data_IF_230858002877
#
_entry.id   IF_230858002877
#
_cell.length_a   1.000
_cell.length_b   1.000
_cell.length_c   1.000
_cell.angle_alpha   90.00
_cell.angle_beta   90.00
_cell.angle_gamma   90.00
#
_symmetry.space_group_name_H-M   'P 1'
#
loop_
_entity.id
_entity.type
_entity.pdbx_description
1 polymer ?
#
# COMPACT_ATOMS: atom_id res chain seq x y z
N UNK A 1 9.46 1.54 -12.90
CA UNK A 1 8.91 0.60 -11.71
C UNK A 1 8.91 1.10 -10.59
N UNK A 2 7.90 0.89 -10.00
CA UNK A 2 7.83 1.46 -8.42
C UNK A 2 8.04 -0.10 -7.48
N UNK A 3 9.20 0.63 -6.54
CA UNK A 3 9.60 -0.58 -5.62
C UNK A 3 8.47 -1.22 -4.38
N UNK A 4 8.44 -2.31 -4.34
CA UNK A 4 7.83 -2.85 -3.33
C UNK A 4 7.46 -1.86 -2.25
N UNK A 5 8.84 -1.59 -1.40
CA UNK A 5 8.64 -1.11 -0.19
C UNK A 5 8.01 -0.01 -0.33
N UNK A 6 7.83 1.17 -1.98
CA UNK A 6 7.03 2.01 -1.95
C UNK A 6 5.24 1.89 -2.23
N UNK A 7 4.89 0.37 -2.31
CA UNK A 7 3.61 0.25 -2.61
C UNK A 7 3.13 -0.42 -1.58
N UNK A 8 3.93 -1.06 -0.54
CA UNK A 8 3.77 -1.73 0.70
C UNK A 8 2.83 -0.10 1.81
N UNK A 9 3.54 1.05 1.29
CA UNK A 9 3.23 2.12 2.23
C UNK A 9 1.33 2.48 1.89
N UNK A 10 1.21 2.25 1.16
CA UNK A 10 0.00 2.38 0.36
C UNK A 10 -1.25 1.20 0.79
N UNK A 11 -0.63 -0.24 1.98
CA UNK A 11 -1.64 -0.55 2.47
C UNK A 11 -2.27 -1.18 3.79
N UNK A 12 -2.86 -1.81 4.07
CA UNK A 12 -2.96 -2.08 5.50
C UNK A 12 -2.25 -3.11 5.65
N UNK A 13 -1.84 -2.67 7.18
CA UNK A 13 -0.53 -3.48 7.53
C UNK A 13 -1.28 -5.08 8.23
N UNK A 14 -3.08 -4.99 8.25
CA UNK A 14 -3.35 -6.03 8.87
C UNK A 14 -4.01 -6.73 8.39
N UNK A 15 -4.79 -6.38 7.11
CA UNK A 15 -5.74 -6.28 6.25
C UNK A 15 -5.04 -6.92 4.72
N UNK A 16 -4.13 -6.00 4.54
CA UNK A 16 -3.84 -5.86 3.08
C UNK A 16 -4.44 -5.15 2.35
N UNK A 17 -5.88 -4.18 2.18
CA UNK A 17 -6.43 -3.62 1.51
C UNK A 17 -5.95 -2.32 1.52
N UNK A 18 -5.64 -2.12 0.31
CA UNK A 18 -5.16 -0.72 -0.46
C UNK A 18 -6.22 0.28 0.13
N UNK A 19 -5.53 1.54 0.53
CA UNK A 19 -5.71 2.76 1.18
C UNK A 19 -7.15 3.56 -0.06
N UNK A 20 -7.86 4.29 0.34
CA UNK A 20 -8.34 5.27 -0.19
C UNK A 20 -7.86 6.71 -0.41
N UNK A 21 -8.36 7.38 -1.52
CA UNK A 21 -7.79 8.48 -1.63
C UNK A 21 -8.16 9.70 -0.24
N UNK A 22 -9.37 9.33 0.21
CA UNK A 22 -9.03 10.36 1.33
C UNK A 22 -8.01 9.57 2.50
N UNK A 23 -7.71 8.90 2.36
CA UNK A 23 -6.12 8.42 3.18
C UNK A 23 -4.59 8.98 2.56
N UNK A 24 -4.54 8.21 1.46
CA UNK A 24 -2.99 8.35 0.66
C UNK A 24 -3.30 9.94 0.35
N UNK A 25 -4.15 10.83 0.03
CA UNK A 25 -3.97 12.53 -0.25
C UNK A 25 -3.52 12.56 -1.46
N UNK A 26 -3.36 11.20 -2.77
CA UNK A 26 -2.72 11.55 -3.69
C UNK A 26 -3.80 11.76 -4.74
N UNK A 27 -3.55 12.48 -6.01
CA UNK A 27 -4.01 12.77 -7.42
C UNK A 27 -5.02 11.62 -7.52
N UNK A 28 -6.07 11.58 -8.69
CA UNK A 28 -6.40 10.61 -8.98
C UNK A 28 -5.63 9.64 -10.15
N UNK A 29 -5.20 10.45 -10.65
CA UNK A 29 -4.15 9.80 -11.48
C UNK A 29 -3.14 8.90 -11.14
N UNK A 30 -2.02 9.65 -9.78
CA UNK A 30 -0.99 8.58 -8.98
C UNK A 30 -1.79 7.24 -8.57
N UNK A 31 -3.21 7.55 -7.49
CA UNK A 31 -4.37 6.66 -7.27
C UNK A 31 -4.94 5.34 -8.46
N UNK A 32 -4.47 5.47 -9.28
CA UNK A 32 -4.99 4.76 -10.26
C UNK A 32 -3.44 3.82 -10.78
N UNK A 33 -2.33 4.95 -10.71
CA UNK A 33 -0.77 4.17 -11.01
C UNK A 33 -0.56 3.24 -9.85
N UNK A 34 -0.87 3.83 -8.64
CA UNK A 34 -0.47 2.67 -7.50
C UNK A 34 -1.74 1.68 -6.97
N UNK A 35 -2.92 1.50 -7.75
CA UNK A 35 -3.71 0.74 -6.86
C UNK A 35 -3.62 -0.32 -8.49
N UNK A 36 -2.99 0.03 -9.80
CA UNK A 36 -2.55 -0.97 -11.03
C UNK A 36 -1.49 -1.48 -10.33
N UNK A 37 -0.42 -1.03 -10.08
CA UNK A 37 1.04 -1.65 -9.34
C UNK A 37 1.10 -2.78 -8.30
N UNK A 38 0.17 -2.01 -7.04
CA UNK A 38 -0.12 -3.13 -6.46
C UNK A 38 -0.49 -4.51 -6.96
N UNK A 39 -2.34 -4.02 -7.63
CA UNK A 39 -2.66 -5.28 -7.88
C UNK A 39 -1.64 -6.61 -8.50
N UNK A 40 -0.92 -5.68 -9.86
CA UNK A 40 0.25 -6.58 -10.72
C UNK A 40 1.02 -7.26 -9.97
N UNK A 41 1.86 -6.18 -8.93
CA UNK A 41 2.71 -7.15 -8.15
C UNK A 41 1.66 -8.45 -7.18
N UNK A 42 0.72 -8.26 -6.41
CA UNK A 42 0.09 -9.35 -5.98
C UNK A 42 -0.36 -10.32 -6.66
N UNK A 43 -0.59 -10.32 -8.33
CA UNK A 43 -0.93 -11.22 -9.33
C UNK A 43 0.32 -11.93 -9.13
N UNK A 44 1.39 -11.54 -9.73
CA UNK A 44 3.10 -11.63 -10.15
C UNK A 44 3.59 -12.46 -8.67
N UNK A 45 2.76 -12.64 -7.69
CA UNK A 45 3.75 -13.14 -6.54
C UNK A 45 4.77 -12.16 -5.92
N UNK A 46 4.64 -11.11 -5.90
CA UNK A 46 5.91 -9.88 -5.44
C UNK A 46 5.65 -9.63 -4.20
N UNK A 47 4.13 -9.31 -4.26
CA UNK A 47 3.45 -8.81 -2.87
C UNK A 47 2.25 -9.70 -2.06
N UNK A 48 2.36 -9.44 -0.80
CA UNK A 48 1.19 -10.25 -0.31
C UNK A 48 -0.14 -9.71 -0.49
N UNK A 49 -1.02 -10.46 -0.23
CA UNK A 49 -2.87 -9.55 -0.56
C UNK A 49 -3.44 -9.04 0.83
N UNK A 50 -2.98 -10.33 2.05
CA UNK A 50 -4.46 -10.47 3.06
C UNK A 50 -3.29 -9.84 4.06
N UNK A 51 -2.00 -9.16 4.18
CA UNK A 51 -1.01 -8.79 4.69
C UNK A 51 0.55 -7.67 4.31
N UNK A 52 0.52 -6.92 4.86
CA UNK A 52 1.80 -5.97 4.65
C UNK A 52 2.90 -6.60 5.15
N UNK A 53 3.83 -7.00 3.69
CA UNK A 53 4.96 -7.64 4.38
C UNK A 53 6.01 -7.13 5.78
N UNK A 54 5.96 -8.12 6.44
CA UNK A 54 6.80 -7.62 7.99
C UNK A 54 8.06 -6.70 7.75
N UNK A 55 8.61 -7.12 6.41
CA UNK A 55 10.32 -6.48 6.44
C UNK A 55 9.62 -4.49 5.48
N UNK A 56 8.36 -4.69 5.68
CA UNK A 56 8.61 -2.94 5.75
C UNK A 56 7.48 -2.25 6.53
N UNK A 57 7.04 -3.42 7.79
CA UNK A 57 6.22 -2.90 8.35
C UNK A 57 6.92 -1.30 9.67
N UNK A 58 8.18 -1.23 9.59
CA UNK A 58 8.67 -0.20 10.07
C UNK A 58 9.32 1.05 9.15
N UNK A 59 8.60 1.46 7.98
CA UNK A 59 9.02 2.45 7.19
C UNK A 59 7.76 3.51 7.17
N UNK A 60 9.25 4.73 7.38
CA UNK A 60 7.92 5.77 7.12
C UNK A 60 6.29 5.91 7.03
N UNK A 61 5.45 5.92 7.38
CA UNK A 61 4.11 6.12 7.65
C UNK A 61 3.69 7.16 6.63
N UNK A 62 3.46 7.37 5.39
CA UNK A 62 2.85 8.30 4.47
C UNK A 62 1.26 8.56 4.22
N UNK A 63 0.60 7.64 4.37
CA UNK A 63 -0.81 7.53 4.82
C UNK A 63 -1.06 8.53 6.48
N UNK A 64 -1.71 8.67 6.23
CA UNK A 64 -2.71 9.27 7.50
C UNK A 64 -3.71 8.86 7.96
N UNK A 65 -3.05 7.46 9.01
CA UNK A 65 -4.33 6.93 9.74
C UNK A 65 -3.74 6.58 11.03
N UNK A 66 -4.52 6.86 12.01
CA UNK A 66 -4.44 6.41 13.04
C UNK A 66 -5.40 4.98 13.56
N UNK A 67 -4.60 4.20 14.17
CA UNK A 67 -5.33 2.67 14.32
C UNK A 67 -5.62 3.33 16.09
N UNK A 68 -6.61 2.70 16.43
CA UNK A 68 -7.02 2.75 17.20
C UNK A 68 -6.21 1.74 18.38
N UNK A 69 -5.57 2.13 19.22
CA UNK A 69 -4.52 1.14 20.32
C UNK A 69 -5.94 0.42 20.81
#
# INVERSE_FOLDING_TARGET
YNSKQLLSQFISPFTGCIYGRHITGLCGKKQKEITKAIKRAQIMGFMPVTYKDPAYLKDPKVCNIKYRE
#
